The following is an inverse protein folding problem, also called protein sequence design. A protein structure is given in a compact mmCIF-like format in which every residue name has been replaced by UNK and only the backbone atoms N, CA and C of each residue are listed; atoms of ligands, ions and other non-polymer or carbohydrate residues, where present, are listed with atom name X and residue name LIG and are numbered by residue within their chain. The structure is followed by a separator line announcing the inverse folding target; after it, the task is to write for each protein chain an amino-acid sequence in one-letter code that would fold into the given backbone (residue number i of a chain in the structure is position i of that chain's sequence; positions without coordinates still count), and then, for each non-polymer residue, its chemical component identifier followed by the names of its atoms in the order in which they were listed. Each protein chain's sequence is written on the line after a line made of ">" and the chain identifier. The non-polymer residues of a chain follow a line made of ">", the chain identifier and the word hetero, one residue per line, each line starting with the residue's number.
data_IF_806302576910
#
_entry.id   IF_806302576910
#
_cell.length_a   1.000
_cell.length_b   1.000
_cell.length_c   1.000
_cell.angle_alpha   90.00
_cell.angle_beta   90.00
_cell.angle_gamma   90.00
#
_symmetry.space_group_name_H-M   'P 1'
#
loop_
_entity.id
_entity.type
_entity.pdbx_description
1 polymer ?
2 non-polymer ?
3 non-polymer ?
4 water ?
#
# COMPACT_ATOMS: atom_id res chain seq x y z
N UNK A 18 -10.41 23.46 -14.75
CA UNK A 18 -11.27 23.64 -13.60
C UNK A 18 -10.50 24.00 -12.33
N UNK A 19 -10.75 23.26 -11.25
CA UNK A 19 -9.93 23.38 -10.03
C UNK A 19 -8.72 22.48 -10.17
N UNK A 20 -7.71 22.68 -9.33
CA UNK A 20 -6.38 22.12 -9.58
C UNK A 20 -6.17 20.73 -8.98
N UNK A 21 -6.99 20.34 -8.01
CA UNK A 21 -6.89 19.01 -7.42
C UNK A 21 -7.51 17.91 -8.29
N UNK A 22 -6.91 17.67 -9.46
CA UNK A 22 -7.46 16.73 -10.43
C UNK A 22 -6.80 15.34 -10.43
N UNK A 23 -5.51 15.26 -10.10
CA UNK A 23 -4.81 13.98 -10.10
C UNK A 23 -5.35 13.00 -9.06
N UNK A 24 -5.95 11.92 -9.54
CA UNK A 24 -6.47 10.89 -8.65
C UNK A 24 -7.99 10.80 -8.64
N UNK A 25 -8.62 11.48 -9.59
CA UNK A 25 -10.07 11.43 -9.71
C UNK A 25 -10.57 10.58 -10.87
N UNK A 26 -9.65 10.06 -11.68
CA UNK A 26 -9.99 9.29 -12.87
C UNK A 26 -10.83 8.05 -12.53
N UNK A 27 -11.74 7.71 -13.44
CA UNK A 27 -12.61 6.57 -13.20
C UNK A 27 -11.87 5.29 -13.54
N UNK A 28 -11.90 4.34 -12.61
CA UNK A 28 -11.19 3.08 -12.76
C UNK A 28 -12.25 1.98 -12.70
N UNK A 29 -12.29 1.13 -13.72
CA UNK A 29 -13.42 0.22 -13.93
C UNK A 29 -13.02 -1.12 -14.52
N UNK A 30 -12.31 -1.96 -13.74
CA UNK A 30 -11.86 -3.23 -14.30
C UNK A 30 -13.03 -4.17 -14.63
N UNK A 31 -14.14 -4.02 -13.93
CA UNK A 31 -15.30 -4.88 -14.16
C UNK A 31 -15.88 -4.68 -15.56
N UNK A 32 -15.52 -3.56 -16.18
CA UNK A 32 -15.89 -3.26 -17.56
C UNK A 32 -15.12 -4.08 -18.61
N UNK A 33 -14.21 -4.93 -18.17
CA UNK A 33 -13.37 -5.72 -19.07
C UNK A 33 -13.32 -7.18 -18.64
N UNK A 34 -13.19 -8.08 -19.61
CA UNK A 34 -13.06 -9.49 -19.31
C UNK A 34 -11.77 -9.72 -18.54
N UNK A 35 -11.81 -10.67 -17.61
CA UNK A 35 -10.65 -10.93 -16.78
C UNK A 35 -9.48 -11.50 -17.59
N UNK A 36 -9.79 -12.14 -18.72
CA UNK A 36 -8.77 -12.72 -19.57
C UNK A 36 -8.03 -11.63 -20.32
N UNK A 37 -8.77 -10.60 -20.71
CA UNK A 37 -8.16 -9.45 -21.38
C UNK A 37 -7.23 -8.72 -20.42
N UNK A 38 -7.64 -8.67 -19.15
CA UNK A 38 -6.87 -7.99 -18.13
C UNK A 38 -5.60 -8.77 -17.82
N UNK A 39 -5.69 -10.09 -17.81
CA UNK A 39 -4.51 -10.88 -17.49
C UNK A 39 -3.55 -10.88 -18.69
N UNK A 40 -4.07 -10.72 -19.91
CA UNK A 40 -3.20 -10.55 -21.06
C UNK A 40 -2.47 -9.20 -21.02
N UNK A 41 -3.20 -8.12 -20.77
CA UNK A 41 -2.56 -6.83 -20.60
C UNK A 41 -1.50 -6.90 -19.50
N UNK A 42 -1.81 -7.60 -18.41
CA UNK A 42 -0.85 -7.79 -17.34
C UNK A 42 0.42 -8.48 -17.78
N UNK A 43 0.26 -9.43 -18.70
CA UNK A 43 1.40 -10.19 -19.26
C UNK A 43 2.24 -9.31 -20.18
N UNK A 44 1.58 -8.49 -21.00
CA UNK A 44 2.27 -7.49 -21.78
C UNK A 44 3.08 -6.56 -20.86
N UNK A 45 2.50 -6.21 -19.70
CA UNK A 45 3.18 -5.34 -18.74
C UNK A 45 4.40 -5.96 -18.08
N UNK A 46 4.32 -7.26 -17.76
CA UNK A 46 5.47 -7.96 -17.20
C UNK A 46 6.66 -7.90 -18.12
N UNK A 47 6.40 -7.96 -19.44
CA UNK A 47 7.46 -7.87 -20.43
C UNK A 47 8.25 -6.55 -20.44
N UNK A 48 7.57 -5.41 -20.26
CA UNK A 48 8.14 -4.12 -20.62
C UNK A 48 8.21 -3.07 -19.50
N UNK A 49 7.32 -3.17 -18.51
CA UNK A 49 7.32 -2.24 -17.39
C UNK A 49 8.55 -2.46 -16.52
N UNK A 50 9.26 -1.38 -16.21
CA UNK A 50 10.53 -1.47 -15.49
C UNK A 50 11.75 -1.68 -16.37
N UNK A 51 11.56 -1.88 -17.67
CA UNK A 51 12.70 -2.04 -18.59
C UNK A 51 13.02 -0.72 -19.30
N UNK A 52 14.32 -0.42 -19.40
CA UNK A 52 14.77 0.80 -20.07
C UNK A 52 14.40 0.79 -21.56
N UNK A 53 14.51 1.97 -22.18
CA UNK A 53 14.11 2.17 -23.57
C UNK A 53 12.66 1.70 -23.72
N UNK A 54 11.71 2.51 -23.25
CA UNK A 54 10.29 2.14 -23.12
C UNK A 54 9.63 1.72 -24.43
N UNK A 55 8.99 0.56 -24.44
CA UNK A 55 8.05 0.27 -25.52
C UNK A 55 6.85 1.25 -25.46
N UNK A 56 5.99 1.21 -26.48
CA UNK A 56 4.73 1.97 -26.39
C UNK A 56 3.93 1.77 -25.08
N UNK A 57 3.72 0.52 -24.69
CA UNK A 57 2.99 0.25 -23.45
C UNK A 57 3.74 0.71 -22.19
N UNK A 58 5.06 0.55 -22.15
CA UNK A 58 5.84 0.98 -21.00
C UNK A 58 5.88 2.50 -20.90
N UNK A 59 5.95 3.17 -22.05
CA UNK A 59 5.92 4.63 -22.08
C UNK A 59 4.53 5.22 -21.76
N UNK A 60 3.45 4.53 -22.16
CA UNK A 60 2.10 4.91 -21.77
C UNK A 60 1.96 4.88 -20.25
N UNK A 61 2.52 3.84 -19.63
CA UNK A 61 2.42 3.66 -18.19
C UNK A 61 3.49 4.46 -17.43
N UNK A 62 4.18 5.36 -18.15
CA UNK A 62 5.13 6.26 -17.52
C UNK A 62 4.66 7.70 -17.71
N UNK A 63 3.51 7.86 -18.34
CA UNK A 63 2.90 9.17 -18.46
C UNK A 63 3.17 9.98 -19.73
N UNK A 64 3.65 9.31 -20.77
CA UNK A 64 3.93 9.94 -22.06
C UNK A 64 2.81 9.65 -23.04
N UNK A 65 2.41 10.67 -23.83
CA UNK A 65 1.39 10.44 -24.87
C UNK A 65 1.89 9.47 -25.93
N UNK A 66 1.02 8.58 -26.42
CA UNK A 66 1.45 7.51 -27.31
C UNK A 66 0.50 7.29 -28.48
N UNK A 67 1.05 7.13 -29.68
CA UNK A 67 0.23 6.78 -30.85
C UNK A 67 -0.34 5.35 -30.70
N UNK A 68 -1.69 5.23 -30.72
CA UNK A 68 -2.41 3.95 -30.58
C UNK A 68 -2.03 2.93 -31.64
N UNK A 69 -1.62 3.40 -32.80
CA UNK A 69 -1.09 2.52 -33.84
C UNK A 69 0.06 1.68 -33.27
N UNK A 70 1.04 2.35 -32.67
CA UNK A 70 2.17 1.69 -32.05
C UNK A 70 1.73 0.80 -30.91
N UNK A 71 0.80 1.32 -30.11
CA UNK A 71 0.26 0.61 -28.95
C UNK A 71 -0.49 -0.66 -29.36
N UNK A 72 -1.13 -0.61 -30.52
CA UNK A 72 -1.90 -1.75 -31.02
C UNK A 72 -1.00 -2.92 -31.41
N UNK A 73 0.10 -2.62 -32.09
CA UNK A 73 1.05 -3.66 -32.46
C UNK A 73 1.61 -4.42 -31.26
N UNK A 74 1.62 -3.76 -30.10
CA UNK A 74 2.22 -4.36 -28.91
C UNK A 74 1.24 -5.09 -27.98
N UNK A 75 -0.04 -4.72 -27.98
CA UNK A 75 -1.02 -5.40 -27.11
C UNK A 75 -2.30 -5.83 -27.83
N UNK A 76 -2.39 -5.56 -29.13
CA UNK A 76 -3.55 -5.96 -29.91
C UNK A 76 -4.70 -4.97 -29.85
N UNK A 77 -5.64 -5.13 -30.78
CA UNK A 77 -6.79 -4.23 -30.87
C UNK A 77 -7.67 -4.40 -29.65
N UNK A 78 -7.73 -5.61 -29.10
CA UNK A 78 -8.58 -5.86 -27.95
C UNK A 78 -7.88 -5.21 -26.77
N UNK A 79 -6.57 -5.45 -26.64
CA UNK A 79 -5.76 -4.86 -25.59
C UNK A 79 -5.90 -3.35 -25.57
N UNK A 80 -5.94 -2.77 -26.76
CA UNK A 80 -6.16 -1.33 -26.92
C UNK A 80 -7.54 -0.89 -26.40
N UNK A 81 -8.56 -1.71 -26.62
CA UNK A 81 -9.90 -1.37 -26.14
C UNK A 81 -10.01 -1.64 -24.65
N UNK A 82 -9.35 -2.68 -24.18
CA UNK A 82 -9.36 -3.02 -22.77
C UNK A 82 -8.74 -1.90 -21.93
N UNK A 83 -7.75 -1.22 -22.49
CA UNK A 83 -7.13 -0.08 -21.81
C UNK A 83 -8.12 1.08 -21.67
N UNK A 84 -8.90 1.30 -22.72
CA UNK A 84 -9.89 2.37 -22.69
C UNK A 84 -11.08 2.03 -21.80
N UNK A 85 -11.56 0.79 -21.88
CA UNK A 85 -12.75 0.41 -21.13
C UNK A 85 -12.51 0.29 -19.60
N UNK A 86 -11.29 -0.08 -19.22
CA UNK A 86 -10.92 -0.21 -17.81
C UNK A 86 -10.57 1.16 -17.22
N UNK A 87 -10.20 2.09 -18.10
CA UNK A 87 -9.78 3.42 -17.69
C UNK A 87 -8.28 3.55 -17.55
N UNK A 88 -7.54 2.53 -17.94
CA UNK A 88 -6.08 2.61 -17.86
C UNK A 88 -5.50 3.60 -18.87
N UNK A 89 -6.21 3.81 -19.96
CA UNK A 89 -5.81 4.81 -20.95
C UNK A 89 -6.98 5.69 -21.35
N UNK A 90 -6.67 6.87 -21.88
CA UNK A 90 -7.68 7.81 -22.32
C UNK A 90 -7.34 8.33 -23.71
N UNK A 91 -8.29 8.30 -24.61
CA UNK A 91 -8.07 8.83 -25.93
C UNK A 91 -8.29 10.30 -25.99
N UNK A 92 -7.18 11.04 -26.13
CA UNK A 92 -7.24 12.47 -26.36
C UNK A 92 -7.93 12.65 -27.71
N UNK A 93 -7.15 12.76 -28.77
CA UNK A 93 -7.68 12.75 -30.11
C UNK A 93 -6.68 12.05 -30.98
N UNK A 94 -5.46 12.54 -30.95
CA UNK A 94 -4.35 11.92 -31.60
C UNK A 94 -4.05 10.67 -30.79
N UNK A 95 -3.45 10.89 -29.63
CA UNK A 95 -2.69 9.90 -28.89
C UNK A 95 -3.47 9.30 -27.76
N UNK A 96 -2.82 8.42 -27.03
CA UNK A 96 -3.33 7.86 -25.81
C UNK A 96 -2.49 8.32 -24.66
N UNK A 97 -3.13 8.62 -23.55
CA UNK A 97 -2.38 8.90 -22.34
C UNK A 97 -2.94 8.06 -21.20
N UNK A 98 -2.15 7.87 -20.17
CA UNK A 98 -2.62 7.15 -19.01
C UNK A 98 -2.58 8.05 -17.80
N UNK A 99 -3.60 7.95 -16.93
CA UNK A 99 -3.56 8.69 -15.67
C UNK A 99 -2.79 7.92 -14.59
N UNK A 100 -2.39 6.69 -14.88
CA UNK A 100 -1.73 5.83 -13.91
C UNK A 100 -0.28 5.53 -14.30
N UNK A 101 0.48 4.98 -13.36
CA UNK A 101 1.88 4.61 -13.62
C UNK A 101 2.14 3.15 -13.29
N UNK A 102 2.86 2.47 -14.18
CA UNK A 102 3.19 1.07 -13.98
C UNK A 102 4.47 0.85 -13.19
N UNK A 103 4.42 -0.13 -12.28
CA UNK A 103 5.57 -0.54 -11.49
C UNK A 103 5.70 -2.06 -11.61
N UNK A 104 6.92 -2.58 -11.56
CA UNK A 104 7.08 -4.03 -11.44
C UNK A 104 8.07 -4.34 -10.33
N UNK A 105 7.58 -4.99 -9.27
CA UNK A 105 8.39 -5.32 -8.12
C UNK A 105 7.91 -6.57 -7.39
N UNK A 106 8.84 -7.24 -6.73
CA UNK A 106 8.56 -8.41 -5.90
C UNK A 106 7.61 -9.41 -6.56
N UNK A 107 7.74 -9.58 -7.87
CA UNK A 107 6.99 -10.58 -8.60
C UNK A 107 5.65 -10.10 -9.15
N UNK A 108 5.25 -8.88 -8.80
CA UNK A 108 3.96 -8.35 -9.21
C UNK A 108 4.06 -7.10 -10.09
N UNK A 109 3.01 -6.88 -10.89
CA UNK A 109 2.87 -5.65 -11.67
C UNK A 109 1.79 -4.80 -10.99
N UNK A 110 2.10 -3.54 -10.74
CA UNK A 110 1.16 -2.66 -10.04
C UNK A 110 1.04 -1.30 -10.71
N UNK A 111 -0.21 -0.86 -10.91
CA UNK A 111 -0.48 0.50 -11.34
C UNK A 111 -0.92 1.36 -10.18
N UNK A 112 -0.52 2.63 -10.19
CA UNK A 112 -1.00 3.57 -9.19
C UNK A 112 -0.92 4.99 -9.74
N UNK A 113 -1.47 5.94 -9.00
CA UNK A 113 -1.31 7.33 -9.36
C UNK A 113 0.16 7.72 -9.43
N UNK A 114 0.50 8.69 -10.28
CA UNK A 114 1.86 9.24 -10.27
C UNK A 114 2.14 10.02 -8.99
N UNK A 115 3.40 10.03 -8.56
CA UNK A 115 3.86 10.87 -7.45
C UNK A 115 3.81 12.37 -7.83
N UNK A 116 2.93 13.12 -7.17
CA UNK A 116 2.76 14.56 -7.41
C UNK A 116 2.53 15.32 -6.11
N UNK A 117 2.58 16.65 -6.18
CA UNK A 117 2.49 17.46 -4.97
C UNK A 117 1.10 17.42 -4.36
N UNK A 118 1.04 17.61 -3.04
CA UNK A 118 -0.21 17.58 -2.27
C UNK A 118 -1.30 18.38 -2.93
N UNK A 119 -0.92 19.55 -3.42
CA UNK A 119 -1.87 20.56 -3.86
C UNK A 119 -2.63 20.21 -5.13
N UNK A 120 -2.14 19.23 -5.90
CA UNK A 120 -2.91 18.77 -7.07
C UNK A 120 -3.55 17.37 -6.83
N UNK A 121 -3.66 16.98 -5.56
CA UNK A 121 -4.21 15.65 -5.21
C UNK A 121 -5.73 15.68 -5.01
N UNK A 122 -6.43 14.91 -5.83
CA UNK A 122 -7.86 14.62 -5.66
C UNK A 122 -8.08 13.86 -4.36
N UNK A 123 -9.27 13.97 -3.76
CA UNK A 123 -9.52 13.29 -2.50
C UNK A 123 -9.46 11.75 -2.61
N UNK A 124 -9.43 11.22 -3.82
CA UNK A 124 -9.35 9.78 -4.01
C UNK A 124 -7.99 9.36 -4.58
N UNK A 125 -7.05 10.30 -4.63
CA UNK A 125 -5.67 10.03 -5.00
C UNK A 125 -5.12 8.84 -4.20
N UNK A 126 -4.42 7.93 -4.88
CA UNK A 126 -3.92 6.72 -4.26
C UNK A 126 -2.42 6.79 -4.09
N UNK A 127 -1.92 6.35 -2.93
CA UNK A 127 -0.48 6.23 -2.63
C UNK A 127 0.30 5.72 -3.84
N UNK A 128 1.19 6.58 -4.36
CA UNK A 128 1.96 6.33 -5.58
C UNK A 128 3.09 5.34 -5.39
N UNK A 129 3.02 4.59 -4.29
CA UNK A 129 4.04 3.65 -3.82
C UNK A 129 5.23 4.38 -3.17
N UNK A 130 4.97 5.11 -2.09
CA UNK A 130 5.98 5.96 -1.48
C UNK A 130 6.89 5.03 -0.67
N UNK A 131 6.32 4.05 0.06
CA UNK A 131 7.18 3.17 0.86
C UNK A 131 6.96 1.68 0.64
N UNK A 132 6.10 1.35 -0.33
CA UNK A 132 5.68 -0.05 -0.53
C UNK A 132 6.85 -0.99 -0.81
N UNK A 133 7.77 -0.58 -1.69
CA UNK A 133 8.89 -1.46 -2.00
C UNK A 133 9.69 -1.71 -0.73
N UNK A 134 9.90 -0.65 0.02
CA UNK A 134 10.64 -0.72 1.27
C UNK A 134 9.93 -1.61 2.29
N UNK A 135 8.64 -1.36 2.56
CA UNK A 135 7.90 -2.12 3.58
C UNK A 135 7.84 -3.61 3.22
N UNK A 136 7.70 -3.92 1.93
CA UNK A 136 7.72 -5.32 1.52
C UNK A 136 9.04 -5.99 1.89
N UNK A 137 10.14 -5.24 1.89
CA UNK A 137 11.42 -5.81 2.32
C UNK A 137 11.54 -5.95 3.84
N UNK A 138 10.77 -5.15 4.57
CA UNK A 138 10.74 -5.27 6.02
C UNK A 138 9.86 -6.44 6.47
N UNK A 139 8.91 -6.84 5.63
CA UNK A 139 7.89 -7.83 6.05
C UNK A 139 8.48 -9.21 6.32
N UNK A 140 8.11 -9.81 7.45
CA UNK A 140 8.51 -11.18 7.75
C UNK A 140 8.08 -12.05 6.59
N UNK A 141 9.00 -12.87 6.12
CA UNK A 141 8.76 -13.67 4.92
C UNK A 141 7.88 -14.87 5.21
N UNK A 142 7.38 -14.98 6.43
CA UNK A 142 6.49 -16.09 6.80
C UNK A 142 5.20 -16.06 5.99
N UNK A 143 4.40 -17.10 6.11
CA UNK A 143 3.11 -17.20 5.44
C UNK A 143 2.12 -17.85 6.38
N UNK A 144 0.88 -18.04 5.97
CA UNK A 144 -0.10 -18.70 6.83
C UNK A 144 -1.48 -18.73 6.21
N UNK A 145 -2.50 -18.75 7.06
CA UNK A 145 -3.88 -18.96 6.60
C UNK A 145 -4.49 -17.73 5.90
N UNK A 146 -4.66 -16.66 6.66
CA UNK A 146 -5.45 -15.54 6.20
C UNK A 146 -4.79 -14.19 6.53
N UNK A 147 -4.51 -13.41 5.49
CA UNK A 147 -3.92 -12.08 5.66
C UNK A 147 -4.92 -10.92 5.41
N UNK A 148 -4.72 -9.83 6.14
CA UNK A 148 -5.48 -8.62 5.97
C UNK A 148 -4.54 -7.43 5.70
N UNK A 149 -4.90 -6.58 4.75
CA UNK A 149 -4.12 -5.39 4.39
C UNK A 149 -5.02 -4.19 4.55
N UNK A 150 -4.91 -3.54 5.70
CA UNK A 150 -5.72 -2.37 6.03
C UNK A 150 -5.19 -1.10 5.30
N UNK A 151 -6.08 -0.38 4.63
CA UNK A 151 -5.70 0.75 3.80
C UNK A 151 -4.88 0.24 2.62
N UNK A 152 -5.48 -0.60 1.79
CA UNK A 152 -4.73 -1.36 0.79
C UNK A 152 -4.33 -0.55 -0.44
N UNK A 153 -4.91 0.64 -0.59
CA UNK A 153 -4.54 1.56 -1.65
C UNK A 153 -4.56 0.97 -3.05
N UNK A 154 -3.38 0.88 -3.68
CA UNK A 154 -3.27 0.28 -5.01
C UNK A 154 -3.38 -1.25 -4.95
N UNK A 155 -3.35 -1.80 -3.74
CA UNK A 155 -3.39 -3.23 -3.54
C UNK A 155 -2.01 -3.88 -3.48
N UNK A 156 -0.96 -3.08 -3.61
CA UNK A 156 0.39 -3.63 -3.79
C UNK A 156 0.79 -4.63 -2.69
N UNK A 157 0.53 -4.30 -1.43
CA UNK A 157 0.89 -5.21 -0.34
C UNK A 157 0.06 -6.49 -0.39
N UNK A 158 -1.22 -6.38 -0.70
CA UNK A 158 -2.07 -7.54 -0.82
C UNK A 158 -1.61 -8.50 -1.92
N UNK A 159 -1.12 -7.96 -3.03
CA UNK A 159 -0.73 -8.80 -4.14
C UNK A 159 0.49 -9.63 -3.78
N UNK A 160 1.38 -9.06 -2.98
CA UNK A 160 2.60 -9.75 -2.60
C UNK A 160 2.29 -10.88 -1.63
N UNK A 161 1.58 -10.54 -0.56
CA UNK A 161 1.15 -11.49 0.47
C UNK A 161 0.35 -12.67 -0.12
N UNK A 162 -0.26 -12.45 -1.29
CA UNK A 162 -1.13 -13.43 -1.93
C UNK A 162 -0.38 -14.71 -2.30
N UNK A 163 0.94 -14.60 -2.31
CA UNK A 163 1.82 -15.66 -2.72
C UNK A 163 2.05 -16.67 -1.59
N UNK A 164 1.92 -16.22 -0.35
CA UNK A 164 2.20 -17.09 0.81
C UNK A 164 1.05 -17.14 1.82
N UNK A 165 -0.13 -16.66 1.44
CA UNK A 165 -1.34 -16.83 2.25
C UNK A 165 -2.48 -17.44 1.42
N UNK A 166 -3.25 -18.34 2.04
CA UNK A 166 -4.37 -18.99 1.35
C UNK A 166 -5.36 -17.98 0.80
N UNK A 167 -5.60 -16.92 1.57
CA UNK A 167 -6.42 -15.83 1.06
C UNK A 167 -6.02 -14.49 1.69
N UNK A 168 -6.21 -13.41 0.93
CA UNK A 168 -5.88 -12.09 1.41
C UNK A 168 -7.07 -11.17 1.24
N UNK A 169 -7.40 -10.43 2.30
CA UNK A 169 -8.43 -9.40 2.24
C UNK A 169 -7.78 -8.03 2.31
N UNK A 170 -8.09 -7.19 1.32
CA UNK A 170 -7.67 -5.80 1.32
C UNK A 170 -8.85 -4.89 1.65
N UNK A 171 -8.62 -3.88 2.50
CA UNK A 171 -9.68 -2.94 2.84
C UNK A 171 -9.23 -1.50 2.65
N UNK A 172 -10.07 -0.72 1.98
CA UNK A 172 -9.85 0.72 1.89
C UNK A 172 -11.19 1.45 1.87
N UNK A 173 -11.22 2.66 2.44
CA UNK A 173 -12.40 3.51 2.51
C UNK A 173 -12.54 4.36 1.23
N UNK A 174 -11.45 4.39 0.45
CA UNK A 174 -11.35 5.06 -0.84
C UNK A 174 -11.86 4.15 -1.96
N UNK A 175 -13.03 4.47 -2.55
CA UNK A 175 -13.62 3.49 -3.48
C UNK A 175 -12.79 3.40 -4.76
N UNK A 176 -12.08 4.47 -5.09
CA UNK A 176 -11.16 4.44 -6.22
C UNK A 176 -10.04 3.45 -5.93
N UNK A 177 -9.55 3.40 -4.71
CA UNK A 177 -8.47 2.47 -4.37
C UNK A 177 -8.94 1.00 -4.39
N UNK A 178 -10.21 0.77 -4.12
CA UNK A 178 -10.74 -0.58 -4.19
C UNK A 178 -10.80 -1.06 -5.64
N UNK A 179 -11.22 -0.15 -6.51
CA UNK A 179 -11.32 -0.43 -7.92
C UNK A 179 -9.94 -0.68 -8.49
N UNK A 180 -8.96 0.09 -8.02
CA UNK A 180 -7.60 -0.02 -8.52
C UNK A 180 -6.97 -1.30 -8.05
N UNK A 181 -7.15 -1.60 -6.75
CA UNK A 181 -6.73 -2.87 -6.17
C UNK A 181 -7.29 -4.05 -6.96
N UNK A 182 -8.59 -4.03 -7.22
CA UNK A 182 -9.24 -5.07 -8.04
C UNK A 182 -8.65 -5.15 -9.45
N UNK A 183 -8.33 -4.00 -10.05
CA UNK A 183 -7.72 -3.99 -11.39
C UNK A 183 -6.35 -4.67 -11.36
N UNK A 184 -5.51 -4.24 -10.42
CA UNK A 184 -4.18 -4.80 -10.28
C UNK A 184 -4.19 -6.32 -9.98
N UNK A 185 -5.07 -6.79 -9.10
CA UNK A 185 -5.21 -8.24 -8.91
C UNK A 185 -5.52 -8.93 -10.23
N UNK A 186 -6.43 -8.32 -11.00
CA UNK A 186 -6.84 -8.84 -12.31
C UNK A 186 -5.68 -8.88 -13.30
N UNK A 187 -4.85 -7.83 -13.29
CA UNK A 187 -3.71 -7.74 -14.18
C UNK A 187 -2.72 -8.87 -13.91
N UNK A 188 -2.57 -9.24 -12.63
CA UNK A 188 -1.63 -10.30 -12.24
C UNK A 188 -2.28 -11.67 -12.29
N UNK A 189 -3.58 -11.72 -12.57
CA UNK A 189 -4.32 -12.96 -12.56
C UNK A 189 -4.36 -13.65 -11.19
N UNK A 190 -4.31 -12.87 -10.10
CA UNK A 190 -4.36 -13.43 -8.75
C UNK A 190 -5.80 -13.69 -8.33
N UNK A 191 -6.10 -14.93 -7.94
CA UNK A 191 -7.48 -15.34 -7.65
C UNK A 191 -7.81 -15.44 -6.18
N UNK A 192 -6.79 -15.41 -5.30
CA UNK A 192 -7.03 -15.54 -3.86
C UNK A 192 -7.04 -14.18 -3.10
N UNK A 193 -7.29 -13.10 -3.82
CA UNK A 193 -7.28 -11.79 -3.20
C UNK A 193 -8.64 -11.10 -3.31
N UNK A 194 -9.12 -10.59 -2.17
CA UNK A 194 -10.43 -9.97 -2.12
C UNK A 194 -10.27 -8.57 -1.58
N UNK A 195 -10.95 -7.63 -2.20
CA UNK A 195 -10.95 -6.26 -1.72
C UNK A 195 -12.37 -5.80 -1.39
N UNK A 196 -12.51 -5.08 -0.29
CA UNK A 196 -13.80 -4.52 0.10
C UNK A 196 -13.68 -3.03 0.40
N UNK A 197 -14.70 -2.25 0.05
CA UNK A 197 -14.75 -0.86 0.49
C UNK A 197 -15.44 -0.77 1.85
N UNK A 198 -14.83 -0.02 2.76
CA UNK A 198 -15.36 0.12 4.10
C UNK A 198 -14.40 0.87 5.01
N UNK A 199 -14.87 1.15 6.22
CA UNK A 199 -14.14 1.95 7.21
C UNK A 199 -13.39 1.02 8.16
N UNK A 200 -12.07 0.98 8.02
CA UNK A 200 -11.19 0.16 8.85
C UNK A 200 -11.65 -1.30 8.92
N UNK A 201 -11.94 -1.77 10.13
CA UNK A 201 -12.24 -3.19 10.31
C UNK A 201 -13.68 -3.57 10.01
N UNK A 202 -14.53 -2.59 9.69
CA UNK A 202 -15.97 -2.85 9.57
C UNK A 202 -16.30 -3.91 8.49
N UNK A 203 -15.55 -3.97 7.37
CA UNK A 203 -15.91 -5.09 6.50
C UNK A 203 -14.97 -6.30 6.62
N UNK A 204 -14.13 -6.33 7.66
CA UNK A 204 -13.21 -7.45 7.84
C UNK A 204 -13.75 -8.41 8.88
N UNK A 205 -14.48 -9.41 8.40
CA UNK A 205 -15.15 -10.36 9.27
C UNK A 205 -14.17 -11.45 9.68
N UNK A 206 -14.33 -11.93 10.90
CA UNK A 206 -13.50 -13.00 11.41
C UNK A 206 -12.14 -12.51 11.89
N UNK A 207 -11.23 -13.45 12.12
CA UNK A 207 -9.86 -13.16 12.56
C UNK A 207 -8.82 -13.46 11.46
N UNK A 208 -7.61 -12.96 11.68
CA UNK A 208 -6.57 -13.04 10.66
C UNK A 208 -5.26 -13.44 11.31
N UNK A 209 -4.50 -14.29 10.62
CA UNK A 209 -3.18 -14.66 11.11
C UNK A 209 -2.14 -13.61 10.73
N UNK A 210 -2.46 -12.75 9.77
CA UNK A 210 -1.54 -11.69 9.34
C UNK A 210 -2.29 -10.36 9.09
N UNK A 211 -1.82 -9.28 9.71
CA UNK A 211 -2.38 -7.94 9.45
C UNK A 211 -1.30 -6.90 9.15
N UNK A 212 -1.42 -6.24 8.01
CA UNK A 212 -0.42 -5.26 7.61
C UNK A 212 -1.12 -3.92 7.39
N UNK A 213 -0.41 -2.83 7.70
CA UNK A 213 -1.03 -1.49 7.71
C UNK A 213 0.05 -0.43 7.41
N UNK A 214 0.12 -0.02 6.14
CA UNK A 214 0.90 1.15 5.79
C UNK A 214 0.02 2.38 6.06
N UNK A 215 0.08 2.87 7.29
CA UNK A 215 -0.91 3.82 7.83
C UNK A 215 -0.88 5.21 7.19
N UNK A 216 -2.05 5.85 7.10
CA UNK A 216 -2.11 7.23 6.64
C UNK A 216 -1.67 8.19 7.76
N UNK A 217 -0.38 8.17 8.08
CA UNK A 217 0.13 9.09 9.06
C UNK A 217 1.49 9.61 8.60
N UNK A 218 1.71 10.90 8.81
CA UNK A 218 3.01 11.49 8.51
C UNK A 218 3.23 12.67 9.45
N UNK A 219 2.96 13.90 9.00
CA UNK A 219 3.30 15.06 9.83
C UNK A 219 2.09 15.79 10.40
N UNK A 220 0.91 15.20 10.27
CA UNK A 220 -0.34 15.84 10.68
C UNK A 220 -0.66 15.76 12.17
N UNK A 221 0.10 14.97 12.94
CA UNK A 221 -0.17 14.87 14.38
C UNK A 221 -1.55 14.28 14.67
N UNK A 222 -2.33 14.97 15.51
CA UNK A 222 -3.69 14.53 15.84
C UNK A 222 -4.73 14.93 14.79
N UNK A 223 -4.33 15.77 13.85
CA UNK A 223 -5.29 16.39 12.93
C UNK A 223 -5.66 15.46 11.79
N UNK A 224 -6.94 15.40 11.45
CA UNK A 224 -7.31 14.73 10.21
C UNK A 224 -7.16 15.71 9.07
N UNK A 225 -6.33 15.35 8.09
CA UNK A 225 -6.11 16.19 6.90
C UNK A 225 -6.83 15.61 5.67
N UNK A 226 -6.47 14.39 5.27
CA UNK A 226 -7.23 13.66 4.27
C UNK A 226 -7.04 12.14 4.41
N UNK A 227 -7.39 11.41 3.36
CA UNK A 227 -7.36 9.95 3.44
C UNK A 227 -5.93 9.40 3.57
N UNK A 228 -4.94 10.24 3.26
CA UNK A 228 -3.54 9.80 3.28
C UNK A 228 -2.82 10.30 4.54
N UNK A 229 -3.42 11.30 5.19
CA UNK A 229 -2.95 11.76 6.50
C UNK A 229 -4.16 11.94 7.41
N UNK A 230 -4.53 10.88 8.15
CA UNK A 230 -5.79 10.86 8.92
C UNK A 230 -5.63 11.17 10.40
N UNK A 231 -4.42 11.51 10.84
CA UNK A 231 -4.19 11.78 12.24
C UNK A 231 -4.02 10.54 13.09
N UNK A 232 -3.35 10.72 14.23
CA UNK A 232 -3.22 9.66 15.25
C UNK A 232 -4.52 8.93 15.61
N UNK A 233 -5.68 9.63 15.60
CA UNK A 233 -6.93 8.88 15.86
C UNK A 233 -7.10 7.58 15.06
N UNK A 234 -6.64 7.55 13.80
CA UNK A 234 -6.81 6.32 13.04
C UNK A 234 -5.93 5.18 13.61
N UNK A 235 -4.79 5.53 14.21
CA UNK A 235 -3.91 4.51 14.79
C UNK A 235 -4.55 3.94 16.06
N UNK A 236 -5.18 4.82 16.85
CA UNK A 236 -5.83 4.42 18.09
C UNK A 236 -6.93 3.40 17.81
N UNK A 237 -7.73 3.64 16.77
CA UNK A 237 -8.80 2.73 16.30
C UNK A 237 -8.29 1.39 15.78
N UNK A 238 -7.25 1.44 14.96
CA UNK A 238 -6.60 0.22 14.48
C UNK A 238 -6.14 -0.65 15.65
N UNK A 239 -5.38 -0.06 16.57
CA UNK A 239 -4.74 -0.82 17.65
C UNK A 239 -5.72 -1.21 18.76
N UNK A 240 -6.78 -0.43 18.94
CA UNK A 240 -7.78 -0.79 19.94
C UNK A 240 -8.53 -2.04 19.49
N UNK A 241 -8.76 -2.15 18.19
CA UNK A 241 -9.53 -3.26 17.62
C UNK A 241 -8.69 -4.43 17.16
N UNK A 242 -7.38 -4.24 17.10
CA UNK A 242 -6.49 -5.31 16.66
C UNK A 242 -6.61 -6.59 17.47
N UNK A 243 -6.70 -6.49 18.83
CA UNK A 243 -6.74 -7.76 19.56
C UNK A 243 -7.91 -8.66 19.21
N UNK A 244 -9.08 -8.13 18.87
CA UNK A 244 -10.21 -9.00 18.53
C UNK A 244 -10.14 -9.47 17.08
N UNK A 245 -9.31 -8.81 16.26
CA UNK A 245 -9.16 -9.21 14.86
C UNK A 245 -8.01 -10.19 14.64
N UNK A 246 -7.12 -10.35 15.61
CA UNK A 246 -5.91 -11.13 15.38
C UNK A 246 -6.01 -12.57 15.90
N UNK A 247 -5.59 -13.51 15.07
CA UNK A 247 -5.53 -14.91 15.47
C UNK A 247 -4.42 -15.10 16.48
N UNK A 248 -4.60 -16.06 17.38
CA UNK A 248 -3.56 -16.44 18.33
C UNK A 248 -2.28 -16.83 17.59
N UNK A 249 -1.16 -16.25 17.98
CA UNK A 249 0.10 -16.55 17.31
C UNK A 249 0.34 -15.70 16.08
N UNK A 250 -0.66 -14.91 15.70
CA UNK A 250 -0.60 -14.11 14.49
C UNK A 250 0.34 -12.92 14.56
N UNK A 251 0.44 -12.19 13.45
CA UNK A 251 1.45 -11.16 13.26
C UNK A 251 0.86 -9.87 12.69
N UNK A 252 1.10 -8.75 13.37
CA UNK A 252 0.73 -7.44 12.85
C UNK A 252 2.01 -6.65 12.49
N UNK A 253 1.96 -5.97 11.35
CA UNK A 253 3.05 -5.08 10.95
C UNK A 253 2.49 -3.73 10.52
N UNK A 254 3.08 -2.65 11.05
CA UNK A 254 2.55 -1.32 10.80
C UNK A 254 3.65 -0.31 10.51
N UNK A 255 3.55 0.35 9.34
CA UNK A 255 4.29 1.56 9.05
C UNK A 255 3.55 2.77 9.58
N UNK A 256 4.23 3.59 10.37
CA UNK A 256 3.56 4.71 10.98
C UNK A 256 4.48 5.83 11.40
N UNK A 257 3.84 6.96 11.65
CA UNK A 257 4.48 8.13 12.22
C UNK A 257 4.00 8.22 13.65
N UNK A 258 4.91 8.51 14.55
CA UNK A 258 4.59 8.62 15.96
C UNK A 258 5.00 9.98 16.50
N UNK A 259 4.23 10.51 17.44
CA UNK A 259 4.57 11.78 18.08
C UNK A 259 4.75 11.62 19.58
N UNK A 260 5.95 11.93 20.06
CA UNK A 260 6.23 12.01 21.48
C UNK A 260 6.10 13.46 21.96
N UNK A 261 5.31 13.67 23.00
CA UNK A 261 5.18 14.97 23.64
C UNK A 261 5.78 14.84 25.04
N UNK A 262 6.16 15.97 25.66
CA UNK A 262 6.71 15.93 27.03
C UNK A 262 5.78 15.23 28.03
N UNK A 263 6.33 14.23 28.73
CA UNK A 263 5.54 13.45 29.66
C UNK A 263 4.44 12.64 29.00
N UNK A 264 4.47 12.58 27.66
CA UNK A 264 3.42 11.94 26.87
C UNK A 264 3.99 11.16 25.67
N UNK A 265 4.71 10.05 25.93
CA UNK A 265 5.29 9.32 24.81
C UNK A 265 4.30 8.41 24.07
N UNK A 266 4.43 8.32 22.76
CA UNK A 266 3.54 7.52 21.92
C UNK A 266 3.42 6.09 22.41
N UNK A 267 4.55 5.49 22.75
CA UNK A 267 4.58 4.08 23.16
C UNK A 267 3.65 3.76 24.33
N UNK A 268 3.37 4.75 25.18
CA UNK A 268 2.47 4.52 26.30
C UNK A 268 1.02 4.55 25.85
N UNK A 269 0.70 5.46 24.94
CA UNK A 269 -0.66 5.52 24.40
C UNK A 269 -0.93 4.23 23.66
N UNK A 270 0.09 3.75 22.96
CA UNK A 270 -0.03 2.51 22.21
C UNK A 270 -0.34 1.33 23.15
N UNK A 271 0.32 1.30 24.30
CA UNK A 271 0.16 0.20 25.26
C UNK A 271 -1.27 0.13 25.77
N UNK A 272 -1.86 1.28 26.09
CA UNK A 272 -3.26 1.33 26.51
C UNK A 272 -4.19 0.86 25.40
N UNK A 273 -3.98 1.34 24.19
CA UNK A 273 -4.83 0.98 23.05
C UNK A 273 -4.88 -0.52 22.86
N UNK A 274 -3.71 -1.15 22.93
CA UNK A 274 -3.59 -2.58 22.69
C UNK A 274 -4.02 -3.38 23.89
N UNK A 275 -4.07 -2.74 25.05
CA UNK A 275 -4.23 -3.46 26.29
C UNK A 275 -3.10 -4.46 26.35
N UNK A 276 -1.88 -3.93 26.27
CA UNK A 276 -0.66 -4.73 26.13
C UNK A 276 -0.54 -5.87 27.14
N UNK A 277 -0.60 -5.55 28.44
CA UNK A 277 -0.52 -6.59 29.47
C UNK A 277 -1.78 -7.44 29.54
N UNK A 278 -2.95 -6.82 29.45
CA UNK A 278 -4.21 -7.57 29.53
C UNK A 278 -4.27 -8.66 28.43
N UNK A 279 -3.83 -8.33 27.22
CA UNK A 279 -3.92 -9.25 26.08
C UNK A 279 -2.67 -10.11 25.88
N UNK A 280 -1.64 -9.87 26.69
CA UNK A 280 -0.41 -10.63 26.61
C UNK A 280 0.31 -10.49 25.29
N UNK A 281 0.57 -9.25 24.88
CA UNK A 281 1.17 -9.00 23.57
C UNK A 281 2.64 -8.58 23.63
N UNK A 282 3.36 -8.97 22.60
CA UNK A 282 4.74 -8.52 22.44
C UNK A 282 4.78 -7.54 21.28
N UNK A 283 5.27 -6.34 21.57
CA UNK A 283 5.30 -5.27 20.59
C UNK A 283 6.72 -4.71 20.49
N UNK A 284 7.31 -4.78 19.29
CA UNK A 284 8.57 -4.07 19.07
C UNK A 284 8.41 -2.97 18.02
N UNK A 285 8.92 -1.80 18.38
CA UNK A 285 8.95 -0.65 17.51
C UNK A 285 10.38 -0.44 17.05
N UNK A 286 10.56 -0.45 15.73
CA UNK A 286 11.86 -0.21 15.11
C UNK A 286 11.84 1.21 14.52
N UNK A 287 12.46 2.16 15.22
CA UNK A 287 12.40 3.57 14.77
C UNK A 287 13.55 3.92 13.82
N UNK A 288 13.19 4.56 12.70
CA UNK A 288 14.10 4.75 11.57
C UNK A 288 14.51 6.20 11.36
N UNK A 289 13.54 7.10 11.51
CA UNK A 289 13.77 8.54 11.41
C UNK A 289 13.19 9.25 12.63
N UNK A 290 13.82 10.34 13.04
CA UNK A 290 13.28 11.17 14.12
C UNK A 290 13.74 12.63 13.98
N UNK A 291 12.89 13.55 14.41
CA UNK A 291 13.20 14.97 14.41
C UNK A 291 12.54 15.60 15.64
N UNK A 292 13.18 16.63 16.19
CA UNK A 292 12.63 17.32 17.35
C UNK A 292 11.52 18.28 16.92
N UNK A 293 10.56 18.52 17.82
CA UNK A 293 9.43 19.40 17.53
C UNK A 293 9.40 20.61 18.48
N UNK A 294 8.45 21.52 18.27
CA UNK A 294 8.35 22.73 19.08
C UNK A 294 8.11 22.32 20.50
N UNK A 295 7.06 21.55 20.68
CA UNK A 295 6.60 21.26 21.99
C UNK A 295 7.69 20.74 22.91
N UNK A 296 8.87 20.51 22.39
CA UNK A 296 9.93 19.90 23.16
C UNK A 296 9.94 18.40 23.01
N UNK A 297 8.93 17.86 22.35
CA UNK A 297 8.91 16.44 22.08
C UNK A 297 9.54 16.06 20.74
N UNK A 298 9.07 14.96 20.17
CA UNK A 298 9.75 14.38 19.02
C UNK A 298 8.83 13.65 18.03
N UNK A 299 9.11 13.82 16.75
CA UNK A 299 8.43 13.11 15.68
C UNK A 299 9.28 11.92 15.26
N UNK A 300 8.65 10.77 14.99
CA UNK A 300 9.36 9.55 14.58
C UNK A 300 8.69 8.89 13.38
N UNK A 301 9.46 8.20 12.55
CA UNK A 301 8.87 7.24 11.63
C UNK A 301 9.50 5.90 11.89
N UNK A 302 8.67 4.87 11.93
CA UNK A 302 9.13 3.54 12.26
C UNK A 302 8.21 2.43 11.84
N UNK A 303 8.59 1.24 12.25
CA UNK A 303 7.99 0.01 11.85
C UNK A 303 7.63 -0.72 13.15
N UNK A 304 6.33 -1.00 13.34
CA UNK A 304 5.82 -1.64 14.54
C UNK A 304 5.36 -3.06 14.23
N UNK A 305 5.84 -4.01 15.01
CA UNK A 305 5.50 -5.42 14.83
C UNK A 305 4.90 -6.02 16.10
N UNK A 306 3.71 -6.60 15.99
CA UNK A 306 3.18 -7.47 17.04
C UNK A 306 3.38 -8.91 16.59
N UNK A 307 4.04 -9.71 17.43
CA UNK A 307 4.36 -11.10 17.10
C UNK A 307 4.46 -11.93 18.38
N UNK A 308 4.46 -13.27 18.26
CA UNK A 308 4.40 -13.98 19.55
C UNK A 308 5.71 -13.86 20.33
N UNK A 309 5.60 -13.86 21.66
CA UNK A 309 6.76 -13.93 22.53
C UNK A 309 6.48 -13.25 23.86
N UNK A 310 7.52 -13.00 24.66
CA UNK A 310 7.35 -12.47 26.02
C UNK A 310 6.57 -11.16 26.03
N UNK A 311 5.52 -11.11 26.86
CA UNK A 311 4.68 -9.93 27.00
C UNK A 311 5.52 -8.66 27.27
N UNK A 312 5.31 -7.62 26.46
CA UNK A 312 6.02 -6.37 26.66
C UNK A 312 6.21 -5.53 25.42
N UNK A 313 6.74 -4.32 25.61
CA UNK A 313 7.01 -3.42 24.51
C UNK A 313 8.46 -2.94 24.54
N UNK A 314 9.16 -3.16 23.42
CA UNK A 314 10.57 -2.81 23.27
C UNK A 314 10.67 -1.78 22.14
N UNK A 315 11.62 -0.85 22.24
CA UNK A 315 11.89 0.07 21.13
C UNK A 315 13.37 0.10 20.77
N UNK A 316 13.69 -0.09 19.49
CA UNK A 316 15.06 0.09 19.04
C UNK A 316 15.15 1.01 17.84
N UNK A 317 16.35 1.55 17.65
CA UNK A 317 16.69 2.33 16.48
C UNK A 317 17.21 1.43 15.37
N UNK A 318 16.52 1.48 14.25
CA UNK A 318 16.89 0.73 13.05
C UNK A 318 16.75 1.67 11.88
N UNK A 319 17.87 2.30 11.46
CA UNK A 319 17.77 3.32 10.40
C UNK A 319 17.56 2.65 9.04
N UNK A 320 16.37 2.08 8.81
CA UNK A 320 16.18 1.23 7.66
C UNK A 320 15.93 2.04 6.40
N UNK A 321 15.51 3.29 6.56
CA UNK A 321 15.44 4.18 5.40
C UNK A 321 16.84 4.39 4.83
N UNK A 322 17.84 4.62 5.68
CA UNK A 322 19.21 4.85 5.18
C UNK A 322 19.82 3.59 4.56
N UNK A 323 19.57 2.44 5.19
CA UNK A 323 20.14 1.18 4.72
C UNK A 323 19.46 0.70 3.44
N UNK A 324 18.24 1.17 3.23
CA UNK A 324 17.52 0.92 2.00
C UNK A 324 18.21 1.61 0.81
N UNK A 325 18.61 2.87 1.01
CA UNK A 325 19.35 3.63 0.00
C UNK A 325 20.70 3.01 -0.32
N UNK A 326 21.27 2.31 0.65
CA UNK A 326 22.61 1.77 0.51
C UNK A 326 22.60 0.37 -0.09
N UNK A 327 21.68 -0.47 0.37
CA UNK A 327 21.60 -1.85 -0.07
C UNK A 327 20.29 -2.46 0.45
N UNK A 328 19.24 -2.45 -0.40
CA UNK A 328 17.88 -2.93 -0.09
C UNK A 328 17.79 -4.39 0.35
N UNK A 329 18.59 -5.26 -0.23
CA UNK A 329 18.46 -6.69 0.10
C UNK A 329 19.02 -6.96 1.47
N UNK A 330 19.71 -5.98 2.04
CA UNK A 330 20.16 -6.08 3.42
C UNK A 330 18.99 -6.06 4.41
N UNK A 331 17.83 -5.60 3.97
CA UNK A 331 16.69 -5.49 4.87
C UNK A 331 15.88 -6.79 4.96
N UNK A 332 16.12 -7.71 4.03
CA UNK A 332 15.39 -8.95 4.04
C UNK A 332 15.71 -9.75 5.31
N UNK A 333 14.66 -10.26 5.94
CA UNK A 333 14.75 -11.07 7.16
C UNK A 333 15.38 -10.34 8.35
N UNK A 334 15.38 -9.02 8.30
CA UNK A 334 15.91 -8.20 9.38
C UNK A 334 15.09 -8.33 10.65
N UNK A 335 13.78 -8.09 10.56
CA UNK A 335 12.93 -8.20 11.74
C UNK A 335 12.90 -9.64 12.29
N UNK A 336 13.21 -10.62 11.44
CA UNK A 336 13.36 -11.99 11.90
C UNK A 336 14.62 -12.14 12.77
N UNK A 337 15.73 -11.57 12.30
CA UNK A 337 16.97 -11.61 13.06
C UNK A 337 16.78 -10.94 14.44
N UNK A 338 15.99 -9.87 14.48
CA UNK A 338 15.73 -9.14 15.73
C UNK A 338 14.67 -9.80 16.60
#
# INVERSE_FOLDING_TARGET
>A
MGSSHHHHHHSSGLVPRGSHMIVGGSTIQPERVDAAALRQLGDAMRKVVGSADPTPLADLLSGTPVDPDELTREVGADGRQALLDSGMAVDDGTTFSSPLRGHQLHGVVVLSDPDVEEEVQHRWYVDPLWEADLLIRLMLRRGGARALDMGCGSGVLSLVLADRYESVLGVDVNPRAVALSRLNAALNGLTNVTFREGDMFEPAEGRFSRIVFNSPTNEEGNEFVDLLEAGEPILETFFRNVPRKLESGGIVEVNLAMNDYPGDPFRERLADWLGLTENGLRVQIFTSQRRATESGGEWKRGWLVVAPGPVGLTEVEWPYHDRYEEDPDALLDGTDRLLRG
#
